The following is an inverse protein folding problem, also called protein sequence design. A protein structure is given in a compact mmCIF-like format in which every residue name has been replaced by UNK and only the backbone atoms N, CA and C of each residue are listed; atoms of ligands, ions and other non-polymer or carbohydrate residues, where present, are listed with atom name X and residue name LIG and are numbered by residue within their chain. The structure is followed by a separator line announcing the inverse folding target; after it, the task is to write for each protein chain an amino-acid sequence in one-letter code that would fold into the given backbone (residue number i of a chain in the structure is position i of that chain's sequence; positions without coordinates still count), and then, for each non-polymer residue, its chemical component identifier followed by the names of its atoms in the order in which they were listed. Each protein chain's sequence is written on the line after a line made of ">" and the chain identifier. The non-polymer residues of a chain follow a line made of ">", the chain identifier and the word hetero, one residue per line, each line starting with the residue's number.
data_IF_512427536862
#
_entry.id   IF_512427536862
#
_cell.length_a   1.000
_cell.length_b   1.000
_cell.length_c   1.000
_cell.angle_alpha   90.00
_cell.angle_beta   90.00
_cell.angle_gamma   90.00
#
_symmetry.space_group_name_H-M   'P 1'
#
loop_
_entity.id
_entity.type
_entity.pdbx_description
1 polymer ?
#
# COMPACT_ATOMS: atom_id res chain seq x y z
N UNK A 1 15.12 -18.40 26.36
CA UNK A 1 14.74 -17.96 24.60
C UNK A 1 13.77 -16.94 24.27
N UNK A 2 12.91 -16.55 25.60
CA UNK A 2 12.49 -15.58 25.45
C UNK A 2 12.24 -14.12 25.24
N UNK A 3 13.80 -13.42 24.91
CA UNK A 3 14.03 -12.37 25.26
C UNK A 3 14.79 -11.90 24.18
N UNK A 4 15.23 -12.80 23.24
CA UNK A 4 15.74 -12.30 21.52
C UNK A 4 14.74 -11.91 20.65
N UNK A 5 13.38 -12.51 20.48
CA UNK A 5 12.61 -12.63 19.51
C UNK A 5 12.14 -11.45 19.22
N UNK A 6 11.52 -10.76 20.58
CA UNK A 6 11.00 -9.36 20.67
C UNK A 6 11.59 -8.24 20.06
N UNK A 7 12.79 -8.46 20.89
CA UNK A 7 14.37 -7.65 20.31
C UNK A 7 14.64 -7.38 18.97
N UNK A 8 14.28 -8.53 17.89
CA UNK A 8 14.03 -8.63 16.66
C UNK A 8 13.16 -7.75 15.89
N UNK A 9 12.06 -7.52 16.32
CA UNK A 9 11.04 -6.30 16.00
C UNK A 9 11.91 -4.67 16.35
N UNK A 10 13.13 -4.64 16.17
CA UNK A 10 13.32 -3.23 16.47
C UNK A 10 13.78 -2.49 15.12
N UNK A 11 12.86 -2.87 14.13
CA UNK A 11 13.36 -2.44 12.89
C UNK A 11 12.12 -1.24 12.67
N UNK A 12 13.39 -0.04 12.80
CA UNK A 12 13.17 0.91 11.78
C UNK A 12 12.76 0.60 10.01
N UNK A 13 13.44 -0.78 9.85
CA UNK A 13 13.03 -1.20 8.79
C UNK A 13 11.83 -0.77 8.31
N UNK A 14 10.82 -1.38 9.36
CA UNK A 14 9.20 -1.68 8.81
C UNK A 14 8.94 0.08 8.73
N UNK A 15 9.32 0.93 9.51
CA UNK A 15 8.59 2.61 9.85
C UNK A 15 9.42 3.18 8.59
N UNK A 16 10.52 2.90 8.31
CA UNK A 16 11.06 3.66 7.00
C UNK A 16 10.48 2.72 5.78
N UNK A 17 10.14 1.16 5.81
CA UNK A 17 9.55 0.74 4.47
C UNK A 17 7.97 1.85 4.19
N UNK A 18 7.37 2.11 5.37
CA UNK A 18 5.78 2.38 5.64
C UNK A 18 6.36 3.79 4.91
N UNK A 19 7.10 4.56 5.51
CA UNK A 19 7.50 5.97 4.76
C UNK A 19 7.66 6.05 3.05
N UNK A 20 8.20 4.42 2.85
CA UNK A 20 8.48 4.81 0.97
C UNK A 20 7.01 4.64 0.42
N UNK A 21 5.40 3.80 0.88
CA UNK A 21 4.59 3.46 0.09
C UNK A 21 3.30 5.00 0.77
N UNK A 22 3.90 6.29 1.17
CA UNK A 22 2.57 6.96 1.64
C UNK A 22 2.66 7.63 -0.33
N UNK A 23 3.66 7.70 -0.92
CA UNK A 23 3.31 8.73 -1.83
C UNK A 23 2.23 8.16 -2.94
N UNK A 24 1.96 9.04 -3.64
CA UNK A 24 0.90 9.01 -4.60
C UNK A 24 1.26 8.03 -5.88
N UNK A 25 0.96 7.12 -6.48
CA UNK A 25 1.25 6.31 -7.97
C UNK A 25 0.37 6.99 -8.80
N UNK A 26 1.31 6.75 -9.70
CA UNK A 26 0.36 7.32 -11.22
C UNK A 26 0.41 6.48 -11.79
N UNK A 27 -0.66 6.04 -12.44
CA UNK A 27 -0.87 4.88 -13.76
C UNK A 27 0.75 3.97 -13.70
N UNK A 28 1.59 3.79 -14.55
CA UNK A 28 2.71 2.80 -14.37
C UNK A 28 3.85 3.46 -13.21
N UNK A 29 3.76 4.90 -13.13
CA UNK A 29 4.84 6.05 -12.84
C UNK A 29 4.57 5.90 -10.75
N UNK A 30 5.86 5.47 -10.35
CA UNK A 30 6.07 5.17 -8.99
C UNK A 30 7.10 6.48 -8.28
N UNK A 31 6.78 7.68 -8.20
CA UNK A 31 8.22 8.71 -7.80
C UNK A 31 9.21 8.26 -6.96
N UNK A 32 8.34 7.00 -5.51
CA UNK A 32 9.01 6.17 -4.65
C UNK A 32 9.06 5.00 -4.54
N UNK A 33 10.00 4.00 -5.25
CA UNK A 33 9.59 2.87 -5.43
C UNK A 33 9.17 1.87 -4.52
N UNK A 34 7.45 1.91 -4.42
CA UNK A 34 7.14 1.09 -3.34
C UNK A 34 7.95 -0.69 -3.11
N UNK A 35 8.44 -0.95 -3.95
CA UNK A 35 9.39 -2.28 -3.89
C UNK A 35 10.23 -2.09 -2.93
N UNK A 36 11.10 -0.87 -2.58
CA UNK A 36 11.38 -0.52 -1.65
C UNK A 36 10.95 -0.65 -0.67
N UNK A 37 10.22 -0.12 -0.15
CA UNK A 37 9.10 0.01 1.37
C UNK A 37 8.64 -1.24 1.60
N UNK A 38 8.49 -2.11 0.46
CA UNK A 38 7.87 -3.23 1.04
C UNK A 38 9.04 -4.17 1.46
N UNK A 39 10.41 -4.57 0.73
CA UNK A 39 11.56 -5.14 0.92
C UNK A 39 11.88 -4.47 2.26
N UNK A 40 11.87 -3.38 2.57
CA UNK A 40 12.11 -2.78 4.31
C UNK A 40 11.11 -3.22 5.21
N UNK A 41 9.79 -3.51 4.71
CA UNK A 41 8.94 -3.68 5.50
C UNK A 41 9.18 -5.71 5.45
N UNK A 42 9.51 -6.32 4.80
CA UNK A 42 9.98 -7.91 5.03
C UNK A 42 11.08 -7.67 5.68
N UNK A 43 12.35 -7.54 5.44
CA UNK A 43 13.34 -7.31 6.10
C UNK A 43 13.11 -7.20 7.90
N UNK A 44 12.34 -6.42 8.46
CA UNK A 44 11.68 -6.06 9.64
C UNK A 44 11.04 -6.31 10.07
N UNK A 45 10.04 -7.55 9.26
CA UNK A 45 9.37 -8.73 10.22
C UNK A 45 9.74 -10.01 9.85
N UNK A 46 11.04 -10.40 9.23
CA UNK A 46 11.32 -11.80 8.31
C UNK A 46 11.44 -12.58 9.96
N UNK A 47 12.24 -11.89 10.73
CA UNK A 47 12.61 -13.01 12.08
C UNK A 47 11.21 -13.07 13.37
N UNK A 48 10.56 -12.09 13.28
CA UNK A 48 9.02 -12.13 13.95
C UNK A 48 8.42 -13.10 13.09
N UNK A 49 8.70 -13.20 11.66
CA UNK A 49 7.57 -14.18 10.72
C UNK A 49 7.56 -15.53 11.29
N UNK A 50 8.44 -16.09 11.70
CA UNK A 50 9.22 -17.49 12.36
C UNK A 50 8.32 -17.82 13.33
N UNK A 51 7.62 -16.72 13.96
CA UNK A 51 6.75 -17.16 14.88
C UNK A 51 5.34 -17.48 15.38
N UNK A 52 4.72 -16.96 13.80
CA UNK A 52 3.44 -17.04 13.81
C UNK A 52 3.50 -17.56 11.98
N UNK A 53 2.56 -18.52 11.57
CA UNK A 53 2.06 -18.61 10.39
C UNK A 53 1.56 -17.67 9.37
N UNK A 54 0.52 -16.69 10.34
CA UNK A 54 0.03 -15.69 9.59
C UNK A 54 1.21 -14.35 9.15
N UNK A 55 2.11 -14.32 10.41
CA UNK A 55 2.84 -13.10 9.81
C UNK A 55 4.20 -13.65 8.93
N UNK A 56 4.44 -15.41 8.60
CA UNK A 56 5.08 -15.57 7.69
C UNK A 56 4.54 -15.43 6.37
N UNK A 57 3.14 -15.68 6.58
CA UNK A 57 2.46 -15.49 5.93
C UNK A 57 2.21 -13.66 4.98
N UNK A 58 2.26 -13.18 5.79
CA UNK A 58 2.18 -11.80 5.63
C UNK A 58 3.91 -11.18 4.90
N UNK A 59 4.44 -11.59 5.23
CA UNK A 59 5.88 -11.52 5.01
C UNK A 59 6.07 -12.04 3.55
N UNK A 60 5.75 -13.52 2.86
CA UNK A 60 6.10 -13.39 1.86
C UNK A 60 4.87 -12.62 0.94
N UNK A 61 3.79 -12.20 1.05
CA UNK A 61 2.79 -10.94 0.48
C UNK A 61 3.61 -9.79 0.09
N UNK A 62 4.61 -9.26 1.09
CA UNK A 62 5.44 -8.03 1.02
C UNK A 62 6.43 -8.32 -0.05
N UNK A 63 6.81 -9.62 -0.41
CA UNK A 63 7.64 -10.45 -1.22
C UNK A 63 6.68 -10.09 -2.77
N UNK A 64 5.50 -10.37 -2.73
CA UNK A 64 5.13 -10.54 -4.17
C UNK A 64 4.41 -8.90 -4.17
N UNK A 65 4.16 -8.01 -3.31
CA UNK A 65 3.83 -6.78 -3.46
C UNK A 65 4.72 -6.17 -3.96
N UNK A 66 6.01 -6.67 -3.55
CA UNK A 66 7.33 -5.69 -3.95
C UNK A 66 7.77 -5.90 -5.14
N UNK A 67 7.78 -7.40 -5.66
CA UNK A 67 7.59 -7.74 -6.76
C UNK A 67 7.02 -7.57 -8.01
N UNK A 68 5.34 -7.17 -7.71
CA UNK A 68 4.30 -6.77 -8.74
C UNK A 68 4.94 -5.07 -8.44
N UNK A 69 5.16 -4.45 -7.58
CA UNK A 69 5.64 -2.58 -7.44
C UNK A 69 6.92 -2.56 -8.58
N UNK A 70 7.92 -3.91 -8.45
CA UNK A 70 9.09 -3.91 -9.39
C UNK A 70 8.68 -3.79 -10.73
N UNK A 71 8.05 -4.85 -11.04
CA UNK A 71 7.41 -5.42 -12.06
C UNK A 71 6.45 -3.73 -12.93
N UNK A 72 5.81 -3.17 -11.99
CA UNK A 72 5.15 -2.64 -12.73
C UNK A 72 6.34 -1.05 -13.22
N UNK A 73 7.16 -0.78 -12.32
CA UNK A 73 7.98 0.58 -12.55
C UNK A 73 8.62 -0.11 -13.75
N UNK A 74 9.06 -1.63 -14.20
CA UNK A 74 9.94 -2.21 -15.58
C UNK A 74 8.96 -2.17 -16.70
N UNK A 75 7.13 -1.80 -16.46
CA UNK A 75 6.44 -1.96 -16.91
C UNK A 75 6.28 -0.34 -17.87
N UNK A 76 6.95 0.41 -16.92
CA UNK A 76 6.18 1.97 -17.06
C UNK A 76 7.99 2.48 -18.13
N UNK A 77 8.98 2.03 -17.62
CA UNK A 77 10.12 1.81 -19.07
C UNK A 77 10.10 1.71 -19.86
N UNK A 78 9.36 0.06 -20.70
CA UNK A 78 9.28 -0.74 -21.49
C UNK A 78 8.02 -0.37 -22.60
N UNK A 79 7.02 0.46 -21.65
CA UNK A 79 5.83 1.10 -22.41
C UNK A 79 5.92 2.52 -22.75
N UNK A 80 7.00 3.02 -22.76
CA UNK A 80 7.65 4.45 -23.48
C UNK A 80 6.88 4.88 -24.49
N UNK A 81 6.60 3.37 -25.99
CA UNK A 81 6.00 3.76 -26.73
C UNK A 81 4.97 2.83 -27.39
N UNK A 82 4.08 2.42 -26.21
CA UNK A 82 3.02 1.69 -26.45
C UNK A 82 1.92 2.74 -26.66
N UNK A 83 0.74 1.67 -27.00
CA UNK A 83 -0.71 2.79 -27.53
C UNK A 83 -1.09 2.54 -26.23
N UNK A 84 -2.26 3.43 -25.78
CA UNK A 84 -2.95 4.18 -24.65
C UNK A 84 -3.86 2.71 -23.95
N UNK A 85 -4.08 1.93 -25.15
CA UNK A 85 -4.80 0.92 -24.48
C UNK A 85 -3.86 -0.23 -24.13
N UNK A 86 -2.75 -0.53 -23.89
CA UNK A 86 -2.48 -1.42 -23.80
C UNK A 86 -1.38 -1.12 -22.41
N UNK A 87 -1.47 0.08 -22.33
CA UNK A 87 -0.86 0.99 -21.16
C UNK A 87 -2.19 0.43 -19.71
N UNK A 88 -3.01 0.77 -20.44
CA UNK A 88 -4.41 0.72 -19.24
C UNK A 88 -4.72 -0.64 -19.50
N UNK A 89 -4.88 -1.81 -20.28
CA UNK A 89 -4.90 -2.75 -19.45
C UNK A 89 -3.91 -3.47 -18.73
N UNK A 90 -2.24 -3.24 -18.82
CA UNK A 90 -1.85 -3.71 -18.07
C UNK A 90 -1.80 -2.57 -16.45
N UNK A 91 -1.92 -1.37 -16.59
CA UNK A 91 -2.45 -0.83 -15.29
C UNK A 91 -3.22 -1.83 -14.64
N UNK A 92 -4.21 -2.02 -15.33
CA UNK A 92 -5.99 -2.68 -14.82
C UNK A 92 -5.15 -3.99 -14.16
N UNK A 93 -4.52 -4.79 -14.81
CA UNK A 93 -4.44 -6.31 -14.08
C UNK A 93 -3.66 -5.61 -13.18
N UNK A 94 -2.60 -4.90 -12.62
CA UNK A 94 -1.65 -4.63 -11.70
C UNK A 94 -2.35 -4.13 -10.72
N UNK A 95 -3.36 -3.45 -11.30
CA UNK A 95 -4.30 -2.62 -9.72
C UNK A 95 -5.03 -4.03 -9.16
N UNK A 96 -5.88 -4.72 -10.33
CA UNK A 96 -6.21 -6.21 -9.61
C UNK A 96 -5.49 -6.99 -8.71
N UNK A 97 -4.45 -7.05 -9.30
CA UNK A 97 -3.50 -8.10 -8.02
C UNK A 97 -3.14 -7.34 -6.99
N UNK A 98 -2.87 -6.10 -7.17
CA UNK A 98 -2.62 -4.99 -5.97
C UNK A 98 -3.49 -4.96 -4.99
N UNK A 99 -4.70 -5.36 -5.36
CA UNK A 99 -6.07 -5.12 -4.38
C UNK A 99 -5.90 -6.68 -3.45
N UNK A 100 -6.06 -7.50 -4.69
CA UNK A 100 -6.23 -8.98 -4.10
C UNK A 100 -4.88 -9.10 -2.82
N UNK A 101 -3.92 -9.09 -3.23
CA UNK A 101 -2.56 -9.17 -2.44
C UNK A 101 -2.51 -8.15 -1.14
N UNK A 102 -2.96 -7.34 -1.08
CA UNK A 102 -3.16 -6.00 0.07
C UNK A 102 -4.03 -6.39 0.65
N UNK A 103 -5.90 -7.11 0.74
CA UNK A 103 -6.91 -6.98 1.15
C UNK A 103 -6.06 -8.69 2.26
N UNK A 104 -5.65 -9.82 1.40
CA UNK A 104 -5.26 -10.47 2.10
C UNK A 104 -3.93 -10.27 3.04
N UNK A 105 -3.06 -9.42 2.85
CA UNK A 105 -1.68 -9.15 3.62
C UNK A 105 -1.94 -8.31 4.94
N UNK A 106 -3.03 -7.37 4.39
CA UNK A 106 -3.93 -6.23 5.73
C UNK A 106 -4.43 -7.41 6.99
N UNK A 107 -5.31 -8.46 6.27
CA UNK A 107 -5.31 -9.70 7.28
C UNK A 107 -4.69 -10.28 7.73
N UNK A 108 -3.88 -10.78 7.41
CA UNK A 108 -2.80 -11.93 7.69
C UNK A 108 -1.46 -10.89 8.79
N UNK A 109 -1.27 -9.54 8.20
CA UNK A 109 -0.40 -8.63 8.75
C UNK A 109 -0.75 -8.37 10.69
N UNK A 110 -2.25 -8.45 10.47
CA UNK A 110 -2.98 -7.71 11.95
C UNK A 110 -3.46 -8.96 12.57
N UNK A 111 -4.14 -9.88 11.43
CA UNK A 111 -4.30 -10.80 12.91
C UNK A 111 -3.01 -11.82 13.20
N UNK A 112 -1.85 -11.88 12.41
CA UNK A 112 -0.29 -12.43 13.00
C UNK A 112 -0.18 -11.97 14.06
N UNK A 113 -0.03 -10.19 14.07
CA UNK A 113 0.30 -9.25 15.22
C UNK A 113 -0.49 -9.53 16.24
N UNK A 114 -1.61 -9.95 16.01
CA UNK A 114 -2.71 -9.90 17.33
C UNK A 114 -2.34 -10.99 17.94
N UNK A 115 -2.22 -12.17 17.44
CA UNK A 115 -1.98 -13.48 18.18
C UNK A 115 -0.29 -13.19 18.93
N UNK A 116 0.73 -12.86 18.38
CA UNK A 116 2.01 -12.50 18.85
C UNK A 116 1.88 -11.60 19.77
N UNK A 117 1.01 -10.48 20.16
CA UNK A 117 0.98 -9.42 21.15
C UNK A 117 0.33 -10.30 22.67
N UNK A 118 -0.47 -10.74 21.77
CA UNK A 118 -1.55 -12.08 23.05
C UNK A 118 -0.91 -12.90 23.79
N UNK A 119 0.24 -13.75 22.96
CA UNK A 119 0.99 -14.48 23.73
C UNK A 119 2.21 -13.70 24.28
N UNK A 120 2.60 -12.79 24.20
CA UNK A 120 3.37 -11.46 24.91
C UNK A 120 3.12 -10.63 26.36
N UNK A 121 1.47 -10.88 25.96
CA UNK A 121 0.74 -9.72 26.81
C UNK A 121 0.65 -8.68 26.72
N UNK A 122 1.15 -8.36 25.28
CA UNK A 122 1.11 -6.77 24.69
C UNK A 122 -0.32 -6.32 24.61
N UNK A 123 -0.94 -5.89 25.84
CA UNK A 123 -2.58 -5.78 25.58
C UNK A 123 -2.41 -4.02 25.59
N UNK A 124 -1.33 -3.01 25.29
CA UNK A 124 -1.99 -1.62 25.09
C UNK A 124 -2.02 -1.52 23.67
N UNK A 125 -1.09 -2.40 23.03
CA UNK A 125 -1.38 -2.17 21.19
C UNK A 125 -2.46 -2.77 20.71
N UNK A 126 -3.03 -3.71 21.34
CA UNK A 126 -4.37 -4.09 20.67
C UNK A 126 -5.60 -3.34 21.06
N UNK A 127 -5.22 -2.51 21.97
CA UNK A 127 -6.53 -1.48 22.13
C UNK A 127 -6.85 0.25 20.62
N UNK A 128 -5.81 -0.02 19.71
CA UNK A 128 -5.62 0.85 18.96
C UNK A 128 -5.59 -0.14 17.46
N UNK A 129 -5.20 -1.39 17.68
CA UNK A 129 -5.37 -2.35 16.48
C UNK A 129 -6.50 -1.91 15.27
N UNK A 130 -7.72 -2.20 15.92
CA UNK A 130 -8.26 -2.36 14.76
C UNK A 130 -8.57 -0.86 13.88
N UNK A 131 -8.43 0.12 14.75
CA UNK A 131 -8.63 1.51 14.37
C UNK A 131 -7.19 1.52 12.94
N UNK A 132 -6.45 0.99 13.73
CA UNK A 132 -4.96 1.20 12.75
C UNK A 132 -5.53 0.13 11.30
N UNK A 133 -6.22 -1.16 11.43
CA UNK A 133 -6.54 -1.99 10.65
C UNK A 133 -7.27 -1.22 9.67
N UNK A 134 -8.21 -0.97 9.75
CA UNK A 134 -9.04 0.50 9.30
C UNK A 134 -8.72 1.18 8.33
N UNK A 135 -8.11 1.99 8.71
CA UNK A 135 -6.87 2.99 8.27
C UNK A 135 -6.06 2.61 7.11
N UNK A 136 -5.60 1.10 7.14
CA UNK A 136 -4.64 1.07 6.44
C UNK A 136 -5.29 0.39 5.42
N UNK A 137 -6.80 -0.29 5.84
CA UNK A 137 -7.41 -0.48 4.49
C UNK A 137 -8.15 1.02 3.61
N UNK A 138 -8.41 1.46 4.14
CA UNK A 138 -8.70 2.98 3.37
C UNK A 138 -7.67 3.32 2.75
N UNK A 139 -6.26 3.56 3.63
CA UNK A 139 -5.27 3.91 2.75
C UNK A 139 -5.04 3.23 1.45
N UNK A 140 -4.82 1.91 1.65
CA UNK A 140 -4.03 0.88 0.31
C UNK A 140 -5.27 1.18 -0.92
N UNK A 141 -6.65 0.79 -0.01
CA UNK A 141 -7.72 0.75 -1.15
C UNK A 141 -7.55 2.18 -1.89
N UNK A 142 -7.79 2.96 -1.50
CA UNK A 142 -8.00 5.01 -1.85
C UNK A 142 -6.85 4.55 -2.57
N UNK A 143 -5.72 4.52 -2.47
CA UNK A 143 -4.57 4.46 -3.45
C UNK A 143 -4.22 3.74 -4.64
N UNK A 144 -4.75 2.72 -4.34
CA UNK A 144 -5.11 1.59 -5.34
C UNK A 144 -6.32 2.47 -6.71
N UNK A 145 -7.44 2.77 -5.69
CA UNK A 145 -8.17 3.19 -7.00
C UNK A 145 -8.15 4.80 -7.20
N UNK A 146 -7.19 5.24 -6.65
CA UNK A 146 -6.57 6.65 -7.15
C UNK A 146 -5.86 6.78 -8.07
N UNK A 147 -4.98 5.73 -7.85
CA UNK A 147 -3.63 4.91 -8.93
C UNK A 147 -4.15 4.51 -10.25
N UNK A 148 -5.56 4.47 -10.47
CA UNK A 148 -6.58 4.20 -11.71
C UNK A 148 -7.06 4.70 -12.50
N UNK A 149 -7.31 6.34 -11.79
CA UNK A 149 -8.65 7.00 -12.29
C UNK A 149 -7.90 7.72 -13.28
N UNK A 150 -6.41 8.13 -13.74
CA UNK A 150 -5.94 8.45 -15.00
C UNK A 150 -6.51 7.42 -16.61
N UNK A 151 -6.21 5.88 -16.10
CA UNK A 151 -6.82 5.16 -17.21
C UNK A 151 -8.23 5.11 -17.37
N UNK A 152 -9.04 5.17 -15.85
CA UNK A 152 -10.47 5.51 -16.04
C UNK A 152 -10.61 6.69 -17.07
N UNK A 153 -10.09 7.71 -16.71
CA UNK A 153 -10.36 8.78 -17.33
C UNK A 153 -10.58 8.54 -19.00
N UNK A 154 -9.30 7.72 -19.67
CA UNK A 154 -9.02 7.69 -20.83
C UNK A 154 -9.70 6.53 -21.30
N UNK A 155 -10.73 5.96 -20.50
CA UNK A 155 -12.10 5.30 -20.90
C UNK A 155 -12.98 5.60 -21.53
N UNK A 156 -13.24 6.94 -20.56
CA UNK A 156 -14.31 8.01 -20.81
C UNK A 156 -13.86 9.18 -22.27
N UNK A 157 -12.22 9.09 -22.43
CA UNK A 157 -11.93 10.07 -23.31
C UNK A 157 -12.11 9.16 -24.97
N UNK A 158 -11.75 7.52 -24.89
CA UNK A 158 -12.32 7.06 -26.29
C UNK A 158 -13.99 7.03 -25.78
N UNK A 159 -14.65 6.90 -25.36
CA UNK A 159 -16.59 6.75 -25.25
C UNK A 159 -17.02 8.22 -26.10
N UNK A 160 -16.31 9.40 -25.48
CA UNK A 160 -15.98 10.78 -26.49
C UNK A 160 -15.72 10.58 -27.77
N UNK A 161 -14.55 10.12 -28.18
CA UNK A 161 -13.74 9.98 -29.53
C UNK A 161 -14.95 8.70 -30.61
N UNK A 162 -15.57 8.26 -29.53
CA UNK A 162 -16.93 7.14 -30.79
C UNK A 162 -18.12 8.01 -30.84
N UNK A 163 -17.99 9.12 -30.34
CA UNK A 163 -19.60 9.67 -30.59
C UNK A 163 -20.64 9.90 -29.90
N UNK A 164 -20.05 9.04 -28.83
CA UNK A 164 -21.44 8.75 -28.10
C UNK A 164 -22.10 9.70 -26.97
N UNK A 165 -21.39 10.67 -26.71
CA UNK A 165 -21.33 11.77 -26.17
C UNK A 165 -20.81 13.10 -26.73
N UNK A 166 -21.90 14.25 -27.05
CA UNK A 166 -21.40 15.22 -27.44
C UNK A 166 -21.45 16.35 -26.35
N UNK A 167 -21.12 15.82 -25.34
CA UNK A 167 -22.90 16.98 -24.06
C UNK A 167 -21.14 17.58 -23.54
N UNK A 168 -21.62 19.14 -23.17
CA UNK A 168 -20.08 19.65 -22.98
C UNK A 168 -19.54 19.51 -22.03
N UNK A 169 -20.56 18.86 -20.96
CA UNK A 169 -20.20 18.99 -19.43
C UNK A 169 -18.82 17.58 -19.49
N UNK A 170 -18.80 16.67 -20.94
CA UNK A 170 -17.19 15.73 -20.75
C UNK A 170 -16.23 16.75 -21.16
N UNK A 171 -16.10 17.97 -22.25
CA UNK A 171 -15.39 18.37 -22.53
C UNK A 171 -14.74 19.25 -21.52
N UNK A 172 -15.82 20.04 -20.76
CA UNK A 172 -15.93 20.65 -19.48
C UNK A 172 -14.67 19.47 -18.65
N UNK A 173 -15.26 18.49 -18.40
CA UNK A 173 -14.45 17.63 -17.44
C UNK A 173 -13.47 17.41 -17.97
N UNK A 174 -12.88 16.72 -19.24
CA UNK A 174 -11.10 16.96 -19.56
C UNK A 174 -10.57 18.26 -19.76
N UNK A 175 -11.32 19.29 -19.48
CA UNK A 175 -10.21 20.49 -19.20
C UNK A 175 -9.67 20.39 -17.63
N UNK A 176 -10.09 19.93 -17.07
CA UNK A 176 -10.15 19.99 -15.42
C UNK A 176 -9.09 18.84 -15.11
N UNK A 177 -8.98 17.69 -16.09
CA UNK A 177 -8.25 16.70 -15.55
C UNK A 177 -7.09 16.88 -14.88
N UNK A 178 -5.95 17.43 -15.21
CA UNK A 178 -4.58 18.05 -14.65
C UNK A 178 -4.74 18.16 -13.01
N UNK A 179 -5.99 19.27 -12.92
CA UNK A 179 -6.44 19.80 -11.27
C UNK A 179 -6.93 18.49 -10.45
N UNK A 180 -8.07 17.68 -11.45
CA UNK A 180 -8.46 16.32 -10.66
C UNK A 180 -7.26 15.41 -10.32
N UNK A 181 -6.31 15.10 -10.51
CA UNK A 181 -5.15 14.55 -10.73
C UNK A 181 -4.47 15.00 -9.47
N UNK A 182 -3.93 15.95 -9.49
CA UNK A 182 -3.47 16.90 -8.43
C UNK A 182 -4.08 16.72 -7.43
N UNK A 183 -5.16 17.20 -7.16
CA UNK A 183 -6.42 17.14 -5.71
C UNK A 183 -6.39 15.55 -5.33
N UNK A 184 -6.53 14.43 -6.53
CA UNK A 184 -6.56 13.29 -6.20
C UNK A 184 -5.02 13.04 -5.25
N UNK A 185 -3.81 13.46 -5.94
CA UNK A 185 -2.89 12.91 -5.35
C UNK A 185 -2.57 13.16 -3.98
N UNK A 186 -3.01 15.01 -3.75
CA UNK A 186 -3.41 15.40 -2.18
C UNK A 186 -4.05 14.60 -1.17
N UNK A 187 -5.37 14.28 -1.78
CA UNK A 187 -5.65 13.19 -0.68
C UNK A 187 -4.71 12.07 -0.23
N UNK A 188 -4.79 11.48 -1.56
CA UNK A 188 -3.91 10.28 -1.33
C UNK A 188 -2.51 10.48 -0.47
N UNK A 189 -1.85 11.74 -0.57
CA UNK A 189 -0.65 11.84 0.54
C UNK A 189 -1.61 12.38 1.83
N UNK A 190 -2.40 13.19 1.66
CA UNK A 190 -2.99 13.17 3.56
C UNK A 190 -3.23 11.85 3.94
N UNK A 191 -3.93 11.25 3.27
CA UNK A 191 -3.99 10.48 3.97
C UNK A 191 -3.01 9.15 4.27
N UNK A 192 -2.45 9.03 3.04
CA UNK A 192 -0.91 8.25 3.82
C UNK A 192 0.02 8.91 4.67
N UNK A 193 -0.21 10.09 5.48
CA UNK A 193 0.55 10.39 6.36
C UNK A 193 -0.47 9.85 7.46
N UNK A 194 -1.35 10.34 7.37
CA UNK A 194 -2.30 9.77 8.39
C UNK A 194 -2.12 8.66 8.81
N UNK A 195 -2.30 7.50 7.93
CA UNK A 195 -2.17 5.77 7.58
C UNK A 195 -0.28 5.87 8.67
N UNK A 196 0.53 6.83 8.07
CA UNK A 196 1.72 6.61 8.66
C UNK A 196 1.75 6.74 10.39
N UNK A 197 1.44 8.20 10.63
CA UNK A 197 1.45 8.41 12.12
C UNK A 197 0.76 7.44 12.80
N UNK A 198 0.26 6.81 12.22
CA UNK A 198 -1.22 5.84 13.15
C UNK A 198 -0.07 4.17 13.10
N UNK A 199 0.20 4.07 11.81
CA UNK A 199 0.97 2.96 12.04
C UNK A 199 2.53 2.72 13.06
N UNK A 200 2.81 4.36 12.92
CA UNK A 200 4.29 4.09 13.39
C UNK A 200 3.96 4.04 15.12
N UNK A 201 2.80 5.13 15.14
CA UNK A 201 2.18 4.65 16.79
C UNK A 201 1.96 3.45 17.21
N UNK A 202 1.05 2.62 16.52
CA UNK A 202 0.84 1.14 16.95
C UNK A 202 2.04 0.44 16.86
N UNK A 203 3.07 0.57 15.90
CA UNK A 203 4.03 -0.22 15.77
C UNK A 203 5.23 -0.15 17.52
N UNK A 204 5.00 1.45 17.88
CA UNK A 204 5.79 1.97 18.88
C UNK A 204 5.27 1.62 20.40
N UNK A 205 4.27 1.03 20.16
CA UNK A 205 3.38 0.97 21.01
C UNK A 205 3.42 -0.84 21.52
N UNK A 206 3.16 -1.47 20.40
CA UNK A 206 4.28 -3.10 20.46
C UNK A 206 5.38 -2.97 20.99
N UNK A 207 6.30 -2.52 20.43
CA UNK A 207 7.57 -1.94 21.51
C UNK A 207 7.64 -1.70 22.42
N UNK A 208 7.33 -0.31 23.34
CA UNK A 208 7.31 -0.62 24.43
C UNK A 208 6.30 -1.38 25.29
N UNK A 209 5.48 -1.95 25.10
CA UNK A 209 5.09 -2.82 25.53
C UNK A 209 6.18 -4.27 25.62
N UNK A 210 7.00 -4.40 24.62
CA UNK A 210 7.77 -5.25 24.67
C UNK A 210 8.89 -5.17 25.45
N UNK A 211 9.88 -3.75 25.52
CA UNK A 211 10.75 -3.34 26.57
C UNK A 211 9.98 -3.63 28.10
N UNK A 212 8.51 -3.66 28.30
CA UNK A 212 8.19 -3.73 29.66
C UNK A 212 8.40 -5.11 30.39
N UNK A 213 8.52 -6.12 29.31
CA UNK A 213 8.47 -7.61 29.73
C UNK A 213 10.23 -8.09 29.79
N UNK A 214 10.87 -7.33 30.13
CA UNK A 214 12.11 -7.47 30.07
C UNK A 214 12.65 -7.15 31.40
#
# INVERSE_FOLDING_TARGET
>A
MKNTSLRLFRSPLITVGMFFLINPTFSLFDPLPDFIGYLMMFAGVYELAAMDDRLTMAAKKLLYLALLSGLRLIGAFTTSGADSSTIMMLCFAFSICEALLVATFITDWFDGFDYVMQRFGAFSALKNQTNTRFITGIFFYSRIAFGFLPELSAIFELRAYFDIDKSPVWKALASYKPYEIALFSLIVLIMGVYWYVNSVRYIRAIRADADFMV
#
